data_IF_039356716165
#
_entry.id   IF_039356716165
#
_cell.length_a   1.000
_cell.length_b   1.000
_cell.length_c   1.000
_cell.angle_alpha   90.00
_cell.angle_beta   90.00
_cell.angle_gamma   90.00
#
_symmetry.space_group_name_H-M   'P 1'
#
loop_
_entity.id
_entity.type
_entity.pdbx_description
1 polymer ?
#
# COMPACT_ATOMS: atom_id res chain seq x y z
N UNK A 1 10.67 -18.43 -26.39
CA UNK A 1 10.53 -18.53 -27.66
C UNK A 1 11.51 -19.07 -28.05
N UNK A 2 11.91 -19.40 -29.73
CA UNK A 2 13.16 -19.76 -29.82
C UNK A 2 14.18 -18.71 -29.71
N UNK A 3 14.31 -17.94 -29.57
CA UNK A 3 14.52 -16.70 -29.43
C UNK A 3 15.42 -16.07 -27.83
N UNK A 4 15.06 -17.10 -27.19
CA UNK A 4 15.44 -16.92 -25.56
C UNK A 4 13.83 -16.04 -24.60
N UNK A 5 13.58 -15.62 -25.56
CA UNK A 5 12.35 -14.91 -25.09
C UNK A 5 11.66 -15.65 -24.38
N UNK A 6 10.88 -15.28 -22.96
CA UNK A 6 10.15 -15.55 -22.30
C UNK A 6 8.56 -15.57 -22.97
N UNK A 7 8.11 -16.53 -23.37
CA UNK A 7 6.72 -16.71 -24.30
C UNK A 7 5.94 -17.85 -23.47
N UNK A 8 4.70 -17.29 -23.11
CA UNK A 8 3.59 -18.40 -22.45
C UNK A 8 2.72 -18.85 -23.09
N UNK A 9 2.82 -18.41 -24.44
CA UNK A 9 2.02 -19.11 -26.01
C UNK A 9 2.43 -20.28 -25.67
N UNK A 10 3.93 -20.97 -26.00
CA UNK A 10 4.67 -21.59 -26.77
C UNK A 10 5.06 -22.61 -25.43
N UNK A 11 4.97 -22.42 -24.20
CA UNK A 11 5.12 -23.25 -23.08
C UNK A 11 3.85 -24.11 -22.65
N UNK A 12 2.68 -23.75 -23.56
CA UNK A 12 1.48 -24.30 -23.67
C UNK A 12 1.39 -25.83 -23.15
N UNK A 13 0.68 -26.90 -22.89
CA UNK A 13 0.89 -27.83 -23.24
C UNK A 13 -0.18 -28.63 -24.22
N UNK A 14 -1.22 -27.68 -24.32
CA UNK A 14 -1.86 -27.94 -25.95
C UNK A 14 -2.43 -26.34 -26.21
N UNK A 15 -2.98 -26.72 -27.49
CA UNK A 15 -3.82 -25.26 -27.68
C UNK A 15 -5.02 -25.57 -27.88
N UNK A 16 -5.83 -26.49 -27.83
CA UNK A 16 -7.34 -27.05 -27.75
C UNK A 16 -7.88 -26.20 -26.43
N UNK A 17 -7.02 -26.10 -25.07
CA UNK A 17 -7.74 -25.45 -24.35
C UNK A 17 -7.00 -23.99 -23.63
N UNK A 18 -7.54 -23.08 -22.89
CA UNK A 18 -7.20 -21.79 -22.49
C UNK A 18 -6.37 -22.30 -20.85
N UNK A 19 -6.20 -21.71 -19.87
CA UNK A 19 -5.86 -21.98 -18.72
C UNK A 19 -6.46 -23.17 -18.21
N UNK A 20 -6.05 -23.66 -17.41
CA UNK A 20 -6.71 -24.85 -16.40
C UNK A 20 -6.15 -24.43 -15.55
N UNK A 21 -7.03 -23.96 -14.50
CA UNK A 21 -6.50 -23.65 -12.59
C UNK A 21 -7.19 -24.79 -11.88
N UNK A 22 -6.36 -24.80 -11.05
CA UNK A 22 -6.61 -26.00 -10.33
C UNK A 22 -6.85 -25.23 -8.75
N UNK A 23 -7.97 -25.76 -7.66
CA UNK A 23 -7.95 -25.11 -6.48
C UNK A 23 -7.06 -25.82 -5.40
N UNK A 24 -5.97 -25.24 -4.65
CA UNK A 24 -5.36 -26.01 -4.06
C UNK A 24 -5.43 -25.53 -2.58
N UNK A 25 -5.29 -26.07 -1.21
CA UNK A 25 -5.20 -25.76 -0.04
C UNK A 25 -3.72 -25.54 0.42
N UNK A 26 -2.80 -24.64 -0.09
CA UNK A 26 -1.68 -24.05 -0.20
C UNK A 26 -1.20 -23.42 0.96
N UNK A 27 -2.08 -21.81 0.91
CA UNK A 27 -2.19 -20.75 1.17
C UNK A 27 -2.10 -21.27 3.14
N UNK A 28 -0.86 -19.69 3.15
CA UNK A 28 -0.93 -19.56 4.54
C UNK A 28 -0.30 -18.22 4.74
N UNK A 29 -0.74 -17.92 6.24
CA UNK A 29 -0.48 -16.69 6.92
C UNK A 29 -0.10 -16.92 7.99
N UNK A 30 0.58 -15.92 7.91
CA UNK A 30 1.52 -15.93 9.20
C UNK A 30 1.30 -14.44 9.94
N UNK A 31 0.18 -14.37 11.18
CA UNK A 31 0.41 -13.08 11.61
C UNK A 31 0.31 -12.89 13.56
N UNK A 32 0.86 -11.76 13.64
CA UNK A 32 1.13 -11.45 14.56
C UNK A 32 0.64 -10.33 15.29
N UNK A 33 -0.06 -9.39 16.08
CA UNK A 33 -0.82 -8.70 16.54
C UNK A 33 -0.99 -7.85 17.93
N UNK A 34 0.07 -7.25 18.12
CA UNK A 34 -0.23 -6.93 20.03
C UNK A 34 -1.15 -5.48 19.94
N UNK A 35 -2.55 -5.38 20.19
CA UNK A 35 -3.21 -4.34 20.58
C UNK A 35 -3.33 -3.57 21.89
N UNK A 36 -3.08 -2.23 22.38
CA UNK A 36 -3.78 -1.53 23.36
C UNK A 36 -4.47 -0.88 23.24
N UNK A 37 -5.64 -1.10 24.10
CA UNK A 37 -6.74 0.00 23.82
C UNK A 37 -6.94 0.68 25.30
N UNK A 38 -7.24 1.38 25.44
CA UNK A 38 -8.41 2.30 26.76
C UNK A 38 -9.82 3.08 26.65
N UNK A 39 -10.24 3.23 27.42
CA UNK A 39 -11.41 4.30 27.18
C UNK A 39 -11.33 4.90 28.74
N UNK A 40 -11.53 6.20 28.58
CA UNK A 40 -11.30 6.98 29.80
C UNK A 40 -12.86 8.03 29.97
N UNK A 41 -13.68 7.88 30.54
CA UNK A 41 -14.97 8.86 31.07
C UNK A 41 -14.66 9.64 31.81
N UNK A 42 -14.77 10.74 31.39
CA UNK A 42 -14.61 12.22 32.69
C UNK A 42 -16.05 12.90 32.49
N UNK A 43 -15.59 13.62 33.88
CA UNK A 43 -17.44 14.38 33.58
C UNK A 43 -18.52 13.30 33.85
N UNK A 44 -19.88 14.35 33.32
CA UNK A 44 -20.83 13.70 32.81
C UNK A 44 -21.12 12.86 31.55
N UNK A 45 -20.32 13.44 30.68
CA UNK A 45 -21.05 12.80 29.54
C UNK A 45 -19.50 12.92 27.96
N UNK A 46 -18.30 13.07 28.82
CA UNK A 46 -16.57 13.66 28.47
C UNK A 46 -16.18 11.96 27.90
N UNK A 47 -15.75 11.74 27.06
CA UNK A 47 -15.15 10.47 26.85
C UNK A 47 -13.94 10.57 25.99
N UNK A 48 -12.93 10.15 26.16
CA UNK A 48 -11.60 10.02 25.29
C UNK A 48 -11.21 8.29 25.24
N UNK A 49 -11.30 7.39 23.71
CA UNK A 49 -10.84 6.22 24.05
C UNK A 49 -9.49 6.47 22.68
N UNK A 50 -8.36 5.42 22.84
CA UNK A 50 -7.44 5.30 22.62
C UNK A 50 -7.34 3.86 22.12
N UNK A 51 -7.10 3.27 20.83
CA UNK A 51 -6.24 2.39 20.54
C UNK A 51 -5.09 2.22 19.75
N UNK A 52 -4.12 1.45 19.78
CA UNK A 52 -2.68 1.23 19.08
C UNK A 52 -2.46 -0.32 19.12
N UNK A 53 -2.66 -0.56 17.76
CA UNK A 53 -2.04 -2.26 16.95
C UNK A 53 -0.35 -1.67 16.21
N UNK A 54 0.18 -2.77 16.59
CA UNK A 54 1.41 -3.20 16.42
C UNK A 54 1.20 -4.32 15.69
N UNK A 55 1.52 -4.24 14.05
CA UNK A 55 1.43 -5.92 14.08
C UNK A 55 2.59 -6.21 12.63
N UNK A 56 2.51 -7.36 12.42
CA UNK A 56 3.39 -8.01 11.88
C UNK A 56 2.79 -9.13 11.22
N UNK A 57 2.52 -8.98 9.63
CA UNK A 57 1.91 -10.19 8.71
C UNK A 57 2.78 -10.68 7.29
N UNK A 58 2.69 -11.62 7.60
CA UNK A 58 3.27 -12.53 6.35
C UNK A 58 2.17 -13.27 5.40
N UNK A 59 2.72 -13.85 4.34
CA UNK A 59 1.34 -14.82 3.86
C UNK A 59 2.55 -15.60 2.33
N UNK A 60 2.22 -16.25 2.07
CA UNK A 60 2.50 -16.88 0.26
C UNK A 60 2.15 -16.45 -0.48
N UNK A 61 0.45 -16.07 -0.67
CA UNK A 61 0.08 -15.61 -1.77
C UNK A 61 -0.48 -14.67 -1.58
N UNK A 62 -0.48 -13.36 -0.76
CA UNK A 62 -1.51 -12.39 -0.84
C UNK A 62 -2.79 -12.12 -1.43
N UNK A 63 -3.65 -13.43 -1.60
CA UNK A 63 -4.47 -13.10 -2.24
C UNK A 63 -5.88 -12.20 -2.21
N UNK A 64 -6.04 -11.60 -2.60
CA UNK A 64 -7.15 -10.18 -2.73
C UNK A 64 -7.83 -10.29 -3.62
N UNK A 65 -7.89 -11.32 -4.75
CA UNK A 65 -9.18 -11.12 -5.83
C UNK A 65 -10.32 -11.73 -5.18
N UNK A 66 -11.67 -11.77 -5.70
CA UNK A 66 -12.65 -12.60 -5.88
C UNK A 66 -13.14 -13.55 -7.19
N UNK A 67 -12.00 -13.27 -7.82
CA UNK A 67 -11.79 -14.21 -9.63
C UNK A 67 -10.43 -14.61 -9.59
N UNK A 68 -10.57 -16.13 -9.29
CA UNK A 68 -9.35 -17.18 -9.47
C UNK A 68 -8.92 -16.43 -10.29
N UNK A 69 -9.06 -16.68 -11.42
CA UNK A 69 -8.41 -16.45 -13.07
C UNK A 69 -7.18 -14.98 -12.80
N UNK A 70 -8.14 -13.82 -11.98
CA UNK A 70 -7.22 -12.54 -12.17
C UNK A 70 -6.10 -12.51 -10.55
N UNK A 71 -6.41 -13.25 -9.42
CA UNK A 71 -5.63 -13.35 -8.38
C UNK A 71 -4.82 -14.25 -8.92
N UNK A 72 -4.64 -15.19 -9.24
CA UNK A 72 -3.69 -16.29 -9.19
C UNK A 72 -2.42 -16.00 -9.97
N UNK A 73 -2.65 -15.08 -11.13
CA UNK A 73 -1.46 -14.27 -11.81
C UNK A 73 -1.47 -13.07 -11.81
N UNK A 74 -1.76 -12.44 -10.36
CA UNK A 74 -1.52 -11.16 -10.05
C UNK A 74 -0.29 -11.12 -9.11
N UNK A 75 -0.05 -12.28 -8.14
CA UNK A 75 1.06 -12.12 -7.59
C UNK A 75 2.32 -12.16 -7.70
N UNK A 76 3.18 -11.00 -7.22
CA UNK A 76 4.59 -11.09 -7.34
C UNK A 76 5.47 -11.94 -7.14
N UNK A 77 6.12 -12.80 -7.64
CA UNK A 77 6.64 -14.02 -7.82
C UNK A 77 8.26 -13.71 -8.51
N UNK A 78 9.10 -14.63 -8.22
CA UNK A 78 10.36 -14.64 -8.69
C UNK A 78 10.58 -14.68 -10.30
N UNK A 79 9.86 -16.29 -10.14
CA UNK A 79 9.69 -17.37 -11.64
C UNK A 79 8.27 -17.78 -11.55
N UNK A 80 7.81 -18.49 -10.70
CA UNK A 80 6.49 -19.25 -10.81
C UNK A 80 5.53 -18.51 -10.34
N UNK A 81 4.50 -17.70 -10.42
CA UNK A 81 2.86 -17.69 -9.91
C UNK A 81 2.85 -18.78 -8.69
N UNK A 82 2.97 -20.06 -9.32
CA UNK A 82 2.55 -21.47 -8.79
C UNK A 82 3.37 -21.85 -7.54
N UNK A 83 5.04 -21.14 -7.00
CA UNK A 83 5.80 -21.47 -6.23
C UNK A 83 5.06 -20.51 -4.93
N UNK A 84 4.53 -21.54 -4.00
CA UNK A 84 3.86 -20.74 -2.54
C UNK A 84 5.10 -21.77 -1.19
N UNK A 85 6.45 -21.65 -1.87
CA UNK A 85 6.85 -22.02 -1.11
C UNK A 85 7.74 -21.04 -0.44
N UNK A 86 7.21 -19.81 -0.65
CA UNK A 86 8.67 -18.58 0.40
C UNK A 86 7.04 -17.91 0.75
N UNK A 87 7.56 -17.38 1.69
CA UNK A 87 6.76 -16.36 3.03
C UNK A 87 7.26 -15.45 2.81
N UNK A 88 6.46 -13.75 2.78
CA UNK A 88 7.03 -12.33 2.50
C UNK A 88 5.83 -11.40 3.12
N UNK A 89 6.53 -10.79 3.99
CA UNK A 89 5.20 -9.44 3.59
C UNK A 89 3.96 -9.34 2.88
N UNK A 90 3.08 -9.49 3.71
CA UNK A 90 1.38 -9.58 3.26
C UNK A 90 1.33 -8.34 2.38
N UNK A 91 0.61 -7.92 1.30
CA UNK A 91 0.20 -7.00 0.67
C UNK A 91 -0.58 -6.12 1.94
N UNK A 92 -1.51 -6.80 2.94
CA UNK A 92 -2.66 -6.36 4.13
C UNK A 92 -1.24 -5.55 5.20
N UNK A 93 -0.18 -6.21 4.81
CA UNK A 93 0.76 -5.37 6.35
C UNK A 93 0.63 -3.71 6.61
N UNK A 94 0.25 -3.39 7.80
CA UNK A 94 0.81 -2.75 8.08
C UNK A 94 1.48 -2.05 9.29
N UNK A 95 2.38 -1.60 10.18
CA UNK A 95 3.23 -1.69 11.05
C UNK A 95 2.40 -1.23 12.10
N UNK A 96 2.26 -0.09 12.04
CA UNK A 96 1.49 0.55 13.09
C UNK A 96 -0.03 1.26 12.75
N UNK A 97 -1.23 0.89 13.68
CA UNK A 97 -2.30 1.34 13.38
C UNK A 97 -2.72 2.46 14.97
N UNK A 98 -2.95 3.67 15.02
CA UNK A 98 -3.20 4.52 15.37
C UNK A 98 -4.97 4.80 15.98
N UNK A 99 -5.76 4.96 16.68
CA UNK A 99 -7.21 5.63 16.83
C UNK A 99 -7.46 6.15 17.76
N UNK A 100 -7.72 7.39 17.89
CA UNK A 100 -7.73 7.93 19.05
C UNK A 100 -9.01 8.71 19.00
N UNK A 101 -10.47 8.49 19.42
CA UNK A 101 -11.75 9.01 18.98
C UNK A 101 -12.24 9.87 20.66
N UNK A 102 -13.33 10.68 20.70
CA UNK A 102 -14.19 11.04 22.11
C UNK A 102 -14.44 12.34 21.38
N UNK A 103 -15.38 12.85 22.44
CA UNK A 103 -15.93 13.78 22.76
C UNK A 103 -16.03 14.54 24.21
N UNK A 104 -15.84 15.84 23.63
CA UNK A 104 -15.60 16.47 25.13
C UNK A 104 -17.16 17.13 26.08
N UNK A 105 -17.20 17.22 27.16
CA UNK A 105 -18.58 17.47 27.48
C UNK A 105 -19.71 18.36 26.99
N UNK A 106 -20.53 18.14 27.25
CA UNK A 106 -21.66 18.94 26.42
C UNK A 106 -21.87 19.96 27.31
N UNK A 107 -21.83 21.23 26.34
CA UNK A 107 -21.96 22.36 26.93
C UNK A 107 -23.02 23.38 25.98
N UNK A 108 -23.64 24.08 27.41
CA UNK A 108 -25.48 24.79 26.40
C UNK A 108 -25.94 24.06 25.58
N UNK A 109 -25.61 22.71 25.34
CA UNK A 109 -26.34 21.85 24.41
C UNK A 109 -25.33 21.70 22.92
N UNK A 110 -24.16 22.12 23.44
CA UNK A 110 -22.99 22.16 21.86
C UNK A 110 -22.23 20.59 22.18
N UNK A 111 -21.87 19.64 21.65
CA UNK A 111 -21.14 18.67 21.74
C UNK A 111 -20.19 18.64 21.05
N UNK A 112 -19.24 18.51 21.42
CA UNK A 112 -17.37 18.25 20.08
C UNK A 112 -16.96 16.81 20.23
N UNK A 113 -17.38 16.42 18.97
CA UNK A 113 -16.08 15.16 18.82
C UNK A 113 -15.03 15.21 17.82
N UNK A 114 -14.43 14.67 17.99
CA UNK A 114 -12.70 14.29 17.67
C UNK A 114 -12.62 12.86 17.02
N UNK A 115 -12.05 12.71 16.12
CA UNK A 115 -11.17 11.32 15.78
C UNK A 115 -10.41 11.08 14.89
N UNK A 116 -8.77 11.04 15.35
CA UNK A 116 -7.56 10.74 14.88
C UNK A 116 -7.87 9.29 14.47
N UNK A 117 -7.09 9.06 12.93
CA UNK A 117 -6.56 7.66 12.32
C UNK A 117 -5.73 7.59 11.61
N UNK A 118 -4.93 6.51 12.49
CA UNK A 118 -3.69 7.06 11.37
C UNK A 118 -2.76 5.81 11.57
N UNK A 119 -2.09 4.97 10.29
CA UNK A 119 -1.43 3.77 9.75
C UNK A 119 -0.29 4.44 9.40
N UNK A 120 0.70 3.44 8.98
CA UNK A 120 1.94 3.33 8.74
C UNK A 120 2.57 1.94 8.62
N UNK A 121 3.57 2.19 7.82
CA UNK A 121 4.46 0.71 7.56
C UNK A 121 3.35 -0.50 6.82
N UNK A 122 2.84 0.19 5.75
CA UNK A 122 2.15 -0.20 4.44
C UNK A 122 3.51 -0.69 3.82
N UNK A 123 3.34 -1.69 2.92
CA UNK A 123 4.34 -2.03 1.99
C UNK A 123 4.26 -1.79 0.58
N UNK A 124 5.15 -2.26 -0.26
CA UNK A 124 5.33 -2.31 -1.85
C UNK A 124 6.72 -2.89 -2.32
N UNK A 125 6.20 -3.49 -3.55
CA UNK A 125 7.33 -3.89 -4.15
C UNK A 125 8.20 -3.12 -5.41
N UNK A 126 9.46 -3.77 -5.45
CA UNK A 126 9.96 -3.45 -6.52
C UNK A 126 10.18 -4.34 -7.71
N UNK A 127 9.50 -3.94 -9.00
CA UNK A 127 9.30 -4.83 -10.10
C UNK A 127 9.00 -4.64 -11.45
N UNK A 128 9.70 -5.63 -12.56
CA UNK A 128 10.05 -5.08 -13.97
C UNK A 128 8.19 -4.70 -14.32
N UNK A 129 8.80 -3.68 -15.29
CA UNK A 129 7.56 -3.38 -16.24
C UNK A 129 7.71 -4.02 -17.46
N UNK A 130 6.72 -5.33 -17.41
CA UNK A 130 7.30 -6.37 -18.53
C UNK A 130 6.53 -8.15 -17.91
N UNK A 131 6.69 -8.45 -18.79
CA UNK A 131 6.72 -10.41 -18.41
C UNK A 131 7.92 -10.95 -19.06
N UNK A 132 8.89 -10.58 -17.84
CA UNK A 132 10.07 -11.62 -17.89
C UNK A 132 10.35 -13.19 -17.50
N UNK A 133 8.89 -13.36 -16.60
CA UNK A 133 9.32 -14.70 -16.52
C UNK A 133 8.79 -15.61 -16.87
N UNK A 134 7.30 -15.13 -18.09
CA UNK A 134 6.76 -15.73 -19.12
C UNK A 134 4.84 -16.78 -19.14
N UNK A 135 4.98 -15.56 -17.34
CA UNK A 135 3.76 -16.16 -16.75
C UNK A 135 2.27 -15.46 -17.76
N UNK A 136 2.53 -14.71 -18.87
CA UNK A 136 1.62 -13.54 -19.31
C UNK A 136 0.64 -12.76 -18.31
N UNK A 137 1.48 -12.33 -17.29
CA UNK A 137 1.26 -10.97 -16.57
C UNK A 137 2.03 -9.87 -16.74
N UNK A 138 2.28 -8.70 -17.15
CA UNK A 138 2.90 -7.55 -17.45
C UNK A 138 3.44 -6.36 -16.10
N UNK A 139 3.14 -7.34 -15.13
CA UNK A 139 3.58 -6.15 -13.31
C UNK A 139 3.17 -7.07 -12.12
N UNK A 140 3.92 -8.53 -12.42
CA UNK A 140 4.24 -9.11 -11.14
C UNK A 140 5.92 -9.66 -11.17
N UNK A 141 6.73 -9.51 -11.77
CA UNK A 141 7.82 -10.01 -12.07
C UNK A 141 8.76 -9.00 -11.05
N UNK A 142 9.12 -9.30 -9.71
CA UNK A 142 10.36 -8.79 -9.01
C UNK A 142 11.52 -8.58 -9.52
N UNK A 143 11.99 -7.64 -9.52
CA UNK A 143 12.87 -6.66 -10.11
C UNK A 143 14.40 -7.51 -9.46
N UNK A 144 15.39 -7.91 -10.05
CA UNK A 144 16.51 -8.36 -9.60
C UNK A 144 17.56 -6.42 -9.91
N UNK A 145 18.20 -6.23 -8.76
CA UNK A 145 18.22 -4.62 -8.31
C UNK A 145 20.01 -5.03 -8.95
N UNK A 146 20.30 -4.60 -9.54
CA UNK A 146 22.11 -4.49 -9.95
C UNK A 146 22.54 -3.52 -9.30
N UNK A 147 23.97 -3.79 -8.92
CA UNK A 147 24.61 -3.16 -8.10
C UNK A 147 25.94 -2.14 -9.02
N UNK A 148 25.30 -0.77 -8.52
CA UNK A 148 25.96 0.11 -9.20
C UNK A 148 27.43 0.65 -9.41
N UNK A 149 28.04 -0.62 -8.13
CA UNK A 149 29.51 -0.25 -7.75
C UNK A 149 30.35 -1.63 -7.79
N UNK A 150 29.47 -2.91 -8.99
CA UNK A 150 29.83 -4.10 -9.53
C UNK A 150 30.06 -3.57 -10.99
N UNK A 151 31.81 -3.66 -11.16
CA UNK A 151 31.83 -3.31 -12.52
C UNK A 151 31.20 -4.12 -13.30
N UNK A 152 30.99 -5.31 -13.74
CA UNK A 152 30.38 -6.03 -14.66
C UNK A 152 28.51 -5.27 -14.88
N UNK A 153 27.97 -4.44 -13.87
CA UNK A 153 26.81 -3.89 -14.39
C UNK A 153 27.43 -3.08 -15.13
N UNK A 154 26.21 -3.16 -16.28
CA UNK A 154 25.61 -2.44 -17.49
C UNK A 154 26.03 -0.92 -17.23
N UNK A 155 26.71 -0.25 -17.70
CA UNK A 155 26.74 1.29 -17.88
C UNK A 155 25.33 2.23 -17.92
N UNK A 156 24.80 2.26 -18.20
CA UNK A 156 23.37 2.70 -18.70
C UNK A 156 22.62 2.25 -17.29
N UNK A 157 22.43 1.00 -16.78
CA UNK A 157 21.63 0.43 -15.76
C UNK A 157 22.43 1.26 -14.32
N UNK A 158 23.60 1.26 -14.09
CA UNK A 158 24.13 1.97 -13.00
C UNK A 158 24.15 3.31 -12.99
N UNK A 159 23.85 3.85 -14.39
CA UNK A 159 23.64 5.25 -13.82
C UNK A 159 21.84 5.91 -13.71
N UNK A 160 21.40 4.75 -14.49
CA UNK A 160 20.03 4.95 -13.69
C UNK A 160 19.37 4.43 -12.41
N UNK A 161 20.38 3.79 -11.98
CA UNK A 161 20.30 3.22 -10.37
C UNK A 161 20.50 4.30 -9.64
N UNK A 162 21.89 4.99 -10.18
CA UNK A 162 22.18 6.40 -9.18
C UNK A 162 21.30 7.34 -9.62
N UNK A 163 20.94 7.99 -10.39
CA UNK A 163 19.83 8.58 -10.95
C UNK A 163 19.00 8.39 -9.87
N UNK A 164 18.35 7.42 -9.78
CA UNK A 164 16.98 7.51 -8.73
C UNK A 164 17.66 7.72 -6.93
N UNK A 165 18.63 7.09 -7.21
CA UNK A 165 19.52 6.99 -5.29
C UNK A 165 20.24 8.81 -5.11
N UNK A 166 20.31 9.17 -6.14
CA UNK A 166 20.18 11.11 -5.49
C UNK A 166 19.66 11.89 -6.39
N UNK A 167 18.08 11.12 -6.75
CA UNK A 167 16.99 12.23 -6.85
C UNK A 167 16.67 12.27 -5.18
N UNK A 168 16.38 14.32 -4.72
CA UNK A 168 15.79 14.54 -3.70
C UNK A 168 14.21 14.42 -3.49
N UNK A 169 13.64 14.08 -4.75
CA UNK A 169 12.37 13.78 -4.57
C UNK A 169 11.82 12.29 -4.63
N UNK A 170 12.69 11.10 -4.45
CA UNK A 170 12.48 9.67 -4.26
C UNK A 170 12.45 9.60 -2.46
N UNK A 171 11.54 8.98 -2.05
CA UNK A 171 11.22 8.57 -1.18
C UNK A 171 12.56 7.93 -0.03
N UNK A 172 12.82 8.06 0.70
CA UNK A 172 14.17 7.40 1.32
C UNK A 172 14.00 5.86 1.66
N UNK A 173 12.74 5.71 2.14
CA UNK A 173 12.60 4.51 2.26
C UNK A 173 12.43 3.33 1.03
N UNK A 174 12.96 4.24 -0.08
CA UNK A 174 12.66 3.33 -1.40
C UNK A 174 14.52 3.20 -1.88
N UNK A 175 15.10 4.24 -1.65
CA UNK A 175 16.57 4.43 -1.60
C UNK A 175 16.96 3.21 -0.66
N UNK A 176 16.65 2.82 0.59
CA UNK A 176 17.20 2.13 0.88
C UNK A 176 16.86 0.44 0.75
N UNK A 177 15.60 0.65 0.09
CA UNK A 177 15.24 -0.81 -0.20
C UNK A 177 15.74 -1.23 -1.86
N UNK A 178 16.34 -0.12 -2.49
CA UNK A 178 17.00 -0.65 -3.38
C UNK A 178 18.53 -0.88 -3.25
N UNK A 179 19.46 -0.02 -2.31
CA UNK A 179 20.74 -0.73 -1.40
C UNK A 179 20.59 -2.14 -1.04
N UNK A 180 19.64 -2.54 -0.45
CA UNK A 180 19.51 -3.52 0.38
C UNK A 180 19.49 -4.83 -0.71
N UNK A 181 19.09 -4.06 -1.45
CA UNK A 181 18.37 -5.49 -2.49
C UNK A 181 19.58 -5.38 -3.62
N UNK A 182 20.88 -4.90 -3.50
CA UNK A 182 22.04 -4.65 -4.96
C UNK A 182 22.46 -6.27 -4.86
N UNK A 183 22.48 -6.63 -6.66
CA UNK A 183 22.70 -7.51 -6.71
C UNK A 183 21.84 -8.73 -6.32
N UNK A 184 20.60 -8.77 -6.28
CA UNK A 184 19.26 -10.07 -6.18
C UNK A 184 18.31 -9.57 -6.53
N UNK A 185 17.33 -10.49 -6.42
CA UNK A 185 15.91 -10.09 -6.71
C UNK A 185 15.59 -9.65 -5.52
N UNK A 186 14.63 -8.52 -5.71
CA UNK A 186 14.24 -7.55 -4.43
C UNK A 186 12.77 -8.36 -3.35
N UNK A 187 13.00 -8.34 -2.52
CA UNK A 187 12.38 -9.01 -1.73
C UNK A 187 10.56 -8.81 -1.89
N UNK A 188 9.17 -9.61 -2.28
CA UNK A 188 8.02 -9.15 -2.31
C UNK A 188 7.74 -7.99 -1.14
N UNK A 189 7.17 -7.05 -0.92
CA UNK A 189 6.74 -5.88 0.06
C UNK A 189 7.94 -5.88 0.76
N UNK A 190 9.20 -5.32 0.34
CA UNK A 190 10.39 -4.96 0.59
C UNK A 190 10.20 -3.79 1.48
N UNK A 191 9.99 -2.73 0.28
CA UNK A 191 9.30 -1.21 0.60
C UNK A 191 8.54 -1.00 1.63
N UNK A 192 8.90 0.19 2.22
CA UNK A 192 8.04 0.67 3.64
C UNK A 192 7.86 1.96 2.89
N UNK A 193 6.10 2.48 3.36
CA UNK A 193 5.39 3.04 3.27
C UNK A 193 5.43 3.78 5.16
N UNK A 194 5.52 5.63 4.47
CA UNK A 194 5.95 6.36 5.90
C UNK A 194 3.88 6.30 6.75
N UNK A 195 4.42 6.59 7.77
CA UNK A 195 2.98 7.16 8.43
C UNK A 195 2.12 8.12 8.67
N UNK A 196 1.05 8.11 8.28
CA UNK A 196 -0.10 9.19 8.06
C UNK A 196 -1.48 8.88 8.48
N UNK A 197 -2.18 9.94 8.89
CA UNK A 197 -3.62 10.41 9.82
C UNK A 197 -4.40 10.97 9.30
N UNK A 198 -5.72 11.43 9.46
CA UNK A 198 -6.38 12.18 9.67
C UNK A 198 -6.97 12.48 10.57
N UNK A 199 -7.44 13.39 10.81
CA UNK A 199 -8.32 13.99 11.77
C UNK A 199 -9.65 14.60 11.30
N UNK A 200 -10.74 13.76 11.82
CA UNK A 200 -11.97 14.34 11.76
C UNK A 200 -12.71 15.34 13.03
N UNK A 201 -13.74 15.84 12.53
CA UNK A 201 -14.26 16.79 13.73
C UNK A 201 -15.63 16.63 13.87
N UNK A 202 -16.66 16.73 14.59
CA UNK A 202 -18.48 16.72 14.60
C UNK A 202 -18.33 17.88 15.90
N UNK A 203 -19.12 18.69 15.32
CA UNK A 203 -19.75 19.76 16.03
C UNK A 203 -21.09 19.67 16.22
N UNK A 204 -22.09 19.82 17.02
CA UNK A 204 -23.53 19.60 16.92
C UNK A 204 -23.96 20.67 18.05
N UNK A 205 -25.24 21.33 17.91
CA UNK A 205 -26.29 22.58 18.87
C UNK A 205 -27.41 21.66 18.89
N UNK A 206 -27.31 21.32 20.02
CA UNK A 206 -29.22 20.42 20.70
C UNK A 206 -29.93 21.83 21.07
N UNK A 207 -31.35 22.39 20.18
CA UNK A 207 -32.20 22.97 20.47
C UNK A 207 -33.20 22.04 21.43
N UNK A 208 -33.37 22.38 22.55
CA UNK A 208 -34.88 21.95 22.81
C UNK A 208 -36.48 23.10 22.34
N UNK A 209 -36.95 22.29 21.42
CA UNK A 209 -37.94 22.99 20.81
C UNK A 209 -39.14 22.91 21.90
N UNK A 210 -39.99 21.65 22.06
CA UNK A 210 -41.35 21.82 23.14
C UNK A 210 -41.24 20.38 23.54
N UNK A 211 -41.69 20.42 25.09
CA UNK A 211 -41.93 19.12 25.70
C UNK A 211 -40.58 18.46 25.65
N UNK A 212 -40.31 16.94 24.44
CA UNK A 212 -39.39 15.72 24.54
C UNK A 212 -39.33 16.00 23.23
N UNK A 213 -39.40 17.77 22.28
CA UNK A 213 -38.86 17.78 20.99
C UNK A 213 -37.81 18.10 20.72
N UNK A 214 -36.59 17.66 19.80
CA UNK A 214 -35.49 18.89 19.69
C UNK A 214 -34.98 18.63 18.75
N UNK A 215 -34.21 19.52 18.29
CA UNK A 215 -33.97 20.06 17.07
C UNK A 215 -31.98 20.13 16.77
N UNK A 216 -31.22 19.01 16.34
CA UNK A 216 -29.87 19.10 16.44
C UNK A 216 -29.63 19.35 14.80
N UNK A 217 -28.59 20.55 15.28
CA UNK A 217 -27.87 21.15 13.99
C UNK A 217 -26.45 20.29 14.42
N UNK A 218 -26.13 19.68 13.09
CA UNK A 218 -24.50 18.99 13.22
C UNK A 218 -23.85 19.40 11.92
N UNK A 219 -22.16 20.00 12.28
CA UNK A 219 -21.17 19.69 11.20
C UNK A 219 -20.39 19.11 11.68
N UNK A 220 -20.15 18.23 10.54
CA UNK A 220 -18.87 17.22 10.50
C UNK A 220 -17.76 17.69 9.04
N UNK A 221 -16.43 17.81 9.81
CA UNK A 221 -15.52 18.44 9.11
C UNK A 221 -14.54 17.11 8.80
N UNK A 222 -14.66 16.23 7.69
CA UNK A 222 -13.46 15.25 7.43
C UNK A 222 -12.47 15.83 7.16
N UNK A 223 -11.15 15.23 7.43
CA UNK A 223 -9.53 15.45 7.52
C UNK A 223 -9.22 17.28 7.57
N UNK A 224 -9.35 17.44 8.61
CA UNK A 224 -9.30 19.06 9.15
C UNK A 224 -7.95 19.57 8.92
N UNK A 225 -6.89 18.50 9.22
CA UNK A 225 -5.61 18.41 8.69
C UNK A 225 -5.17 19.12 7.57
N UNK A 226 -5.72 18.45 6.51
CA UNK A 226 -5.97 19.13 5.01
C UNK A 226 -6.40 20.23 4.72
N UNK A 227 -7.48 20.66 5.57
CA UNK A 227 -7.96 22.30 5.47
C UNK A 227 -7.12 23.08 6.17
N UNK A 228 -6.13 22.72 7.39
CA UNK A 228 -5.31 23.66 7.51
C UNK A 228 -4.34 23.72 6.59
N UNK A 229 -3.59 22.65 6.21
CA UNK A 229 -2.42 22.61 5.37
C UNK A 229 -3.10 21.72 4.35
N UNK A 230 -2.49 21.72 2.86
CA UNK A 230 -3.02 20.68 1.48
C UNK A 230 -2.33 19.38 2.19
N UNK A 231 -0.91 19.64 2.54
CA UNK A 231 0.11 18.49 3.09
C UNK A 231 -0.34 17.56 3.95
N UNK A 232 -1.20 17.90 4.68
CA UNK A 232 -1.53 17.28 5.96
C UNK A 232 -2.73 16.25 5.51
N UNK A 233 -3.21 15.37 6.48
CA UNK A 233 -4.14 14.04 6.55
C UNK A 233 -3.69 13.64 5.12
N UNK A 234 -2.53 13.76 4.33
CA UNK A 234 -2.82 12.74 3.18
C UNK A 234 -1.27 11.65 3.09
N UNK A 235 -1.60 10.99 2.72
CA UNK A 235 0.12 9.74 2.61
C UNK A 235 1.03 9.84 1.55
N UNK A 236 2.06 9.88 1.94
CA UNK A 236 3.28 9.39 0.39
C UNK A 236 3.05 8.27 0.16
N UNK A 237 1.35 7.12 -0.29
CA UNK A 237 1.63 5.62 -0.08
C UNK A 237 2.20 5.24 -1.35
N UNK A 238 3.43 4.39 -1.50
CA UNK A 238 3.74 3.83 -2.63
C UNK A 238 3.35 2.49 -2.73
N UNK A 239 2.50 2.01 -4.24
CA UNK A 239 2.32 0.68 -4.53
C UNK A 239 3.52 0.28 -5.26
N UNK A 240 3.24 -0.77 -5.95
CA UNK A 240 4.53 -1.59 -6.53
C UNK A 240 5.00 -0.67 -7.87
N UNK A 241 6.19 -0.29 -7.72
CA UNK A 241 7.47 0.32 -8.45
C UNK A 241 7.78 0.06 -9.31
N UNK A 242 7.70 0.18 -10.40
CA UNK A 242 8.85 -0.46 -11.77
C UNK A 242 9.87 0.44 -12.17
N UNK A 243 10.76 -0.36 -11.14
CA UNK A 243 12.14 0.21 -11.41
C UNK A 243 12.13 -0.20 -12.52
N UNK A 244 12.57 -1.42 -13.56
CA UNK A 244 12.48 -1.13 -14.75
C UNK A 244 11.49 -1.46 -15.69
N UNK A 245 11.79 -1.44 -16.63
CA UNK A 245 10.76 -1.69 -18.41
C UNK A 245 11.51 -2.25 -19.63
N UNK A 246 11.31 -3.28 -19.82
CA UNK A 246 11.49 -3.96 -20.87
C UNK A 246 11.84 -2.97 -22.14
N UNK A 247 12.76 -2.78 -22.27
CA UNK A 247 13.28 -2.15 -23.74
C UNK A 247 12.73 -3.01 -24.64
N UNK A 248 13.59 -4.32 -24.93
CA UNK A 248 14.32 -5.48 -25.60
C UNK A 248 14.80 -6.29 -25.21
N UNK A 249 15.73 -7.12 -25.92
CA UNK A 249 16.29 -8.29 -25.52
C UNK A 249 17.19 -8.19 -26.86
N UNK A 250 18.83 -9.09 -26.20
CA UNK A 250 19.82 -9.25 -26.92
C UNK A 250 19.74 -10.61 -27.26
N UNK A 251 19.99 -10.98 -28.31
CA UNK A 251 19.67 -12.14 -28.64
C UNK A 251 21.10 -12.93 -28.67
N UNK A 252 22.26 -12.32 -28.83
CA UNK A 252 23.70 -12.84 -28.48
C UNK A 252 23.59 -13.27 -26.86
N UNK A 253 24.06 -12.15 -25.90
CA UNK A 253 23.72 -12.44 -24.64
C UNK A 253 22.64 -13.52 -24.10
N UNK A 254 21.13 -13.21 -24.61
CA UNK A 254 20.27 -13.64 -23.97
C UNK A 254 20.06 -13.26 -23.17
N UNK A 255 19.80 -11.65 -23.22
CA UNK A 255 19.73 -10.82 -21.87
C UNK A 255 19.08 -10.01 -22.19
N UNK A 256 17.22 -9.63 -21.27
CA UNK A 256 16.62 -8.12 -21.36
C UNK A 256 17.34 -6.94 -21.32
N UNK A 257 17.05 -6.15 -22.48
CA UNK A 257 17.33 -4.86 -21.96
C UNK A 257 16.48 -3.78 -21.52
N UNK A 258 17.07 -3.14 -20.59
CA UNK A 258 16.03 -2.34 -19.61
C UNK A 258 15.97 -1.14 -19.75
N UNK A 259 15.32 -0.34 -19.71
CA UNK A 259 15.01 1.14 -19.51
C UNK A 259 14.86 1.44 -17.82
N UNK A 260 15.93 2.17 -16.81
CA UNK A 260 15.65 2.42 -15.84
C UNK A 260 14.61 3.36 -14.97
N UNK A 261 13.77 3.64 -14.42
CA UNK A 261 12.59 4.46 -14.77
C UNK A 261 12.37 5.48 -13.15
N UNK A 262 13.53 6.55 -13.91
CA UNK A 262 14.45 7.62 -12.91
C UNK A 262 13.16 8.15 -11.87
N UNK A 263 11.65 7.89 -11.56
CA UNK A 263 10.52 8.36 -10.51
C UNK A 263 10.49 6.75 -9.99
N UNK A 264 11.01 6.44 -10.04
CA UNK A 264 10.90 4.93 -9.06
C UNK A 264 10.46 5.59 -7.66
N UNK A 265 10.01 5.56 -6.83
CA UNK A 265 9.94 5.62 -5.68
C UNK A 265 9.66 7.31 -5.33
N UNK A 266 9.42 7.83 -6.66
CA UNK A 266 8.48 9.08 -6.33
C UNK A 266 7.37 9.15 -6.37
N UNK A 267 7.00 9.91 -4.85
CA UNK A 267 5.47 9.75 -4.35
C UNK A 267 5.00 11.15 -4.45
N UNK A 268 3.35 10.93 -4.77
CA UNK A 268 2.71 11.99 -4.58
C UNK A 268 1.38 11.88 -3.59
N UNK A 269 1.28 12.87 -3.09
CA UNK A 269 -0.19 12.87 -1.86
C UNK A 269 -1.40 11.68 -2.56
N UNK A 270 -1.46 11.09 -1.61
CA UNK A 270 -2.83 10.38 -1.62
C UNK A 270 -3.28 10.87 -0.64
N UNK A 271 -4.85 10.96 -0.72
CA UNK A 271 -5.89 11.03 0.16
C UNK A 271 -6.75 11.82 0.06
N UNK A 272 -7.88 11.72 0.66
CA UNK A 272 -9.80 12.66 0.50
C UNK A 272 -9.15 14.04 1.26
N UNK A 273 -9.23 15.09 0.23
CA UNK A 273 -9.41 16.30 0.57
C UNK A 273 -10.40 16.46 1.78
N UNK A 274 -10.49 17.41 2.31
CA UNK A 274 -11.17 17.71 3.55
C UNK A 274 -12.47 18.17 2.76
N UNK A 275 -13.42 17.41 3.64
CA UNK A 275 -15.30 17.74 3.20
C UNK A 275 -15.96 18.40 4.56
N UNK A 276 -17.05 18.97 4.40
CA UNK A 276 -18.27 19.49 4.97
C UNK A 276 -19.19 18.32 4.88
N UNK A 277 -20.55 18.00 6.31
CA UNK A 277 -21.52 17.74 5.95
C UNK A 277 -22.15 18.58 6.68
N UNK A 278 -23.14 19.04 6.73
CA UNK A 278 -23.98 19.72 7.30
C UNK A 278 -25.52 18.70 7.65
N UNK A 279 -25.58 18.69 9.04
CA UNK A 279 -26.79 17.72 9.34
C UNK A 279 -28.04 18.37 10.13
N UNK A 280 -28.95 18.00 9.92
CA UNK A 280 -30.05 18.80 10.67
C UNK A 280 -31.12 17.24 11.24
N UNK A 281 -31.29 17.27 12.37
CA UNK A 281 -31.99 15.93 12.71
C UNK A 281 -33.09 16.45 14.12
N UNK A 282 -34.46 16.20 13.41
CA UNK A 282 -35.86 16.43 14.30
C UNK A 282 -36.20 15.41 15.26
N UNK A 283 -35.78 15.08 16.58
CA UNK A 283 -36.46 14.05 17.07
C UNK A 283 -37.94 14.67 17.93
N UNK A 284 -39.08 13.91 17.96
CA UNK A 284 -40.27 14.14 18.80
C UNK A 284 -40.81 12.69 19.65
#
# INVERSE_FOLDING_TARGET
>A
DANGVADWKQGRKTTEVGRVLEMVSEGKVNQFAFVIDGTWRYFKDGELSFSYTWNDTKDNTSYNGNVANSATLSQMVVDDPRDLSKMSYSNNQFRHKVVVYGSAPTFWGISVGARFSGIGGTRYSLIVGGNVNGDFVDSNDLAYIYDPNDPKTPEYLRNGINDILNNPDVEESTKDYIRKSFGKVAERNGGVNGFYGTLDLRIAKKFKIYKQQNLELSVDIFNVANLLNKNWGAGHNLGAQKIYSIKGFDQDKKEYIYNVNANTGVSSLNGTPYQFQIGLRYAF
#
